data_IF_919619877008
#
_entry.id   IF_919619877008
#
_cell.length_a   1.000
_cell.length_b   1.000
_cell.length_c   1.000
_cell.angle_alpha   90.00
_cell.angle_beta   90.00
_cell.angle_gamma   90.00
#
_symmetry.space_group_name_H-M   'P 1'
#
loop_
_entity.id
_entity.type
_entity.pdbx_description
1 polymer ?
#
# COMPACT_ATOMS: atom_id res chain seq x y z
N UNK A 1 3.36 -0.83 12.25
CA UNK A 1 4.42 -1.55 11.76
C UNK A 1 5.94 -0.09 12.19
N UNK A 2 6.60 -0.43 12.70
CA UNK A 2 7.80 0.66 12.81
C UNK A 2 9.00 0.31 11.92
N UNK A 3 9.85 1.45 11.68
CA UNK A 3 10.90 0.88 10.85
C UNK A 3 11.63 -0.17 11.26
N UNK A 4 11.56 -0.41 12.74
CA UNK A 4 12.88 -1.15 13.03
C UNK A 4 12.13 -2.95 13.00
N UNK A 5 10.63 -2.73 13.16
CA UNK A 5 9.98 -4.16 13.26
C UNK A 5 9.98 -5.10 12.09
N UNK A 6 10.16 -3.74 10.77
CA UNK A 6 10.46 -3.89 9.35
C UNK A 6 11.66 -4.35 9.46
N UNK A 7 13.02 -3.86 9.42
CA UNK A 7 14.45 -4.25 9.52
C UNK A 7 14.55 -5.89 9.83
N UNK A 8 14.05 -5.56 11.51
CA UNK A 8 14.19 -6.98 11.81
C UNK A 8 13.77 -8.38 11.03
N UNK A 9 12.18 -8.00 10.80
CA UNK A 9 11.69 -9.33 9.56
C UNK A 9 12.63 -9.41 8.68
N UNK A 10 13.31 -8.51 8.22
CA UNK A 10 14.16 -8.96 7.13
C UNK A 10 15.52 -9.59 7.63
N UNK A 11 16.13 -8.43 8.72
CA UNK A 11 17.10 -9.58 9.07
C UNK A 11 17.22 -10.78 9.14
N UNK A 12 15.89 -11.29 10.07
CA UNK A 12 15.80 -12.95 9.87
C UNK A 12 15.30 -13.42 8.79
N UNK A 13 14.58 -12.91 8.13
CA UNK A 13 14.28 -13.82 6.52
C UNK A 13 15.37 -13.66 5.70
N UNK A 14 16.46 -12.74 5.61
CA UNK A 14 17.28 -13.22 4.77
C UNK A 14 18.57 -13.78 5.32
N UNK A 15 18.41 -14.27 6.27
CA UNK A 15 19.57 -14.79 7.15
C UNK A 15 20.74 -13.97 7.47
N UNK A 16 20.59 -12.62 7.37
CA UNK A 16 21.15 -11.32 7.76
C UNK A 16 21.64 -11.48 9.15
N UNK A 17 21.07 -12.33 10.40
CA UNK A 17 20.90 -12.44 11.71
C UNK A 17 21.87 -13.20 11.78
N UNK A 18 22.51 -14.31 10.90
CA UNK A 18 24.02 -14.79 11.24
C UNK A 18 25.01 -13.81 10.89
N UNK A 19 25.10 -12.20 10.07
CA UNK A 19 25.74 -11.23 10.21
C UNK A 19 26.44 -10.32 11.57
N UNK A 20 24.86 -10.27 12.07
CA UNK A 20 24.81 -9.25 13.17
C UNK A 20 23.91 -8.10 12.75
N UNK A 21 24.39 -6.92 12.48
CA UNK A 21 23.41 -5.85 12.34
C UNK A 21 23.64 -5.28 11.23
N UNK A 22 22.16 -4.20 10.46
CA UNK A 22 21.61 -4.13 9.47
C UNK A 22 22.98 -3.51 8.85
N UNK A 23 23.68 -2.43 9.36
CA UNK A 23 25.08 -1.73 9.06
C UNK A 23 26.47 -2.83 8.59
N UNK A 24 25.69 -4.07 8.87
CA UNK A 24 27.00 -5.14 8.18
C UNK A 24 26.03 -5.76 6.56
N UNK A 25 25.23 -5.30 6.30
CA UNK A 25 24.80 -5.11 5.16
C UNK A 25 24.82 -4.26 4.26
N UNK A 26 25.99 -2.90 4.45
CA UNK A 26 25.97 -2.35 4.00
C UNK A 26 25.09 -1.04 3.58
N UNK A 27 23.90 -1.69 4.33
CA UNK A 27 22.23 -0.85 3.99
C UNK A 27 21.98 0.29 5.15
N UNK A 28 21.77 1.53 5.00
CA UNK A 28 21.58 2.48 6.23
C UNK A 28 20.54 2.49 6.64
N UNK A 29 19.50 3.32 7.62
CA UNK A 29 18.01 3.30 7.64
C UNK A 29 17.52 4.29 6.48
N UNK A 30 18.03 5.03 6.06
CA UNK A 30 17.87 5.94 4.85
C UNK A 30 17.06 5.05 3.55
N UNK A 31 18.54 4.41 3.36
CA UNK A 31 18.48 3.25 2.32
C UNK A 31 17.48 2.23 2.22
N UNK A 32 17.21 1.88 3.62
CA UNK A 32 15.89 0.76 4.02
C UNK A 32 14.49 1.46 3.92
N UNK A 33 14.66 2.85 4.44
CA UNK A 33 13.29 3.54 4.11
C UNK A 33 13.01 3.71 2.83
N UNK A 34 14.15 3.85 1.56
CA UNK A 34 13.90 3.91 0.09
C UNK A 34 13.32 2.58 -0.46
N UNK A 35 13.77 1.48 0.34
CA UNK A 35 13.46 -0.14 -0.22
C UNK A 35 12.07 -0.21 0.22
N UNK A 36 11.72 0.41 1.54
CA UNK A 36 10.22 0.29 1.90
C UNK A 36 9.38 1.44 1.03
N UNK A 37 9.64 2.13 1.07
CA UNK A 37 9.03 3.25 -0.08
C UNK A 37 8.73 2.57 -1.79
N UNK A 38 9.82 2.15 -2.10
CA UNK A 38 9.94 0.94 -3.50
C UNK A 38 9.00 0.09 -3.10
N UNK A 39 8.79 -0.72 -2.17
CA UNK A 39 7.92 -1.99 -2.19
C UNK A 39 6.47 -1.24 -1.99
N UNK A 40 6.38 -0.52 -1.24
CA UNK A 40 5.00 -0.11 -0.70
C UNK A 40 4.30 0.37 -2.06
N UNK A 41 5.01 1.23 -2.78
CA UNK A 41 4.56 1.62 -4.02
C UNK A 41 4.26 0.89 -5.33
N UNK A 42 4.47 -0.50 -4.73
CA UNK A 42 3.88 -1.44 -6.17
C UNK A 42 2.97 -2.17 -5.31
N UNK A 43 3.21 -2.63 -3.74
CA UNK A 43 2.21 -2.99 -3.01
C UNK A 43 0.38 -2.00 -2.83
N UNK A 44 0.89 -1.25 -3.15
CA UNK A 44 -0.24 -0.41 -3.39
C UNK A 44 -0.88 -0.33 -4.36
N UNK A 45 -0.68 -0.50 -5.72
CA UNK A 45 -1.39 -0.88 -6.46
C UNK A 45 -2.19 -2.15 -6.69
N UNK A 46 -2.39 -3.16 -6.08
CA UNK A 46 -2.52 -4.12 -5.85
C UNK A 46 -3.17 -4.49 -4.75
N UNK A 47 -3.24 -4.04 -3.61
CA UNK A 47 -3.83 -4.21 -2.23
C UNK A 47 -3.88 -2.62 -1.58
N UNK A 48 -4.96 -2.26 -2.06
CA UNK A 48 -4.85 -0.44 -1.66
C UNK A 48 -5.80 -0.46 -0.40
N UNK A 49 -5.76 0.06 0.67
CA UNK A 49 -6.68 0.12 1.90
C UNK A 49 -8.25 0.62 1.55
N UNK A 50 -9.41 -0.61 1.48
CA UNK A 50 -10.69 0.07 1.29
C UNK A 50 -11.21 0.49 2.57
N UNK A 51 -12.19 1.87 2.54
CA UNK A 51 -12.77 2.20 3.71
C UNK A 51 -14.02 2.74 3.34
N UNK A 52 -14.80 2.70 4.02
CA UNK A 52 -16.56 2.93 3.51
C UNK A 52 -16.69 4.11 4.29
N UNK A 53 -17.12 4.70 3.77
CA UNK A 53 -17.62 6.92 4.17
C UNK A 53 -18.95 6.90 4.07
N UNK A 54 -20.00 7.32 4.71
CA UNK A 54 -21.57 7.66 4.51
C UNK A 54 -20.96 8.96 4.34
N UNK A 55 -21.69 9.88 3.15
CA UNK A 55 -21.28 11.06 2.61
C UNK A 55 -22.94 11.47 2.69
N UNK A 56 -22.67 13.18 2.90
CA UNK A 56 -24.26 13.71 2.62
C UNK A 56 -23.64 15.14 1.27
N UNK A 57 -24.42 14.77 0.47
CA UNK A 57 -24.38 15.37 -0.71
C UNK A 57 -25.43 15.31 -1.70
N UNK A 58 -25.73 16.66 -2.19
CA UNK A 58 -26.86 16.65 -3.79
C UNK A 58 -26.06 15.79 -4.70
N UNK A 59 -24.91 16.69 -5.66
CA UNK A 59 -23.95 16.45 -6.51
C UNK A 59 -23.07 16.00 -6.87
N UNK A 60 -22.25 16.66 -5.45
CA UNK A 60 -20.78 16.67 -5.28
C UNK A 60 -19.99 16.69 -3.86
N UNK A 61 -19.45 16.08 -4.19
CA UNK A 61 -18.61 15.83 -2.60
C UNK A 61 -17.09 15.79 -3.02
N UNK A 62 -16.50 16.77 -1.94
CA UNK A 62 -15.12 17.24 -2.14
C UNK A 62 -14.67 16.65 -0.82
N UNK A 63 -13.81 15.73 -1.35
CA UNK A 63 -12.64 14.60 -0.62
C UNK A 63 -11.91 15.27 0.04
N UNK A 64 -11.56 16.79 -0.10
CA UNK A 64 -10.71 17.86 1.00
C UNK A 64 -11.10 18.09 2.26
N UNK A 65 -12.31 17.99 2.30
CA UNK A 65 -12.94 18.18 3.54
C UNK A 65 -13.17 16.87 4.45
N UNK A 66 -12.63 15.83 4.04
CA UNK A 66 -13.21 14.34 4.66
C UNK A 66 -11.94 14.24 5.67
N UNK A 67 -12.31 13.73 6.87
CA UNK A 67 -11.36 13.04 8.07
C UNK A 67 -10.58 12.10 7.68
N UNK A 68 -10.98 11.41 6.20
CA UNK A 68 -9.97 9.99 5.94
C UNK A 68 -9.41 10.80 4.45
N UNK A 69 -9.14 11.95 4.62
CA UNK A 69 -8.39 12.28 3.71
C UNK A 69 -8.93 12.03 2.06
N UNK A 70 -7.92 12.54 1.06
CA UNK A 70 -8.66 12.39 -0.17
C UNK A 70 -8.07 10.65 -0.85
N UNK A 71 -9.09 9.88 -1.12
CA UNK A 71 -9.13 8.68 -1.42
C UNK A 71 -8.31 8.67 -3.07
N UNK A 72 -7.24 7.51 -3.29
CA UNK A 72 -6.58 7.63 -4.70
C UNK A 72 -7.65 6.78 -5.60
N UNK A 73 -8.88 6.85 -5.10
CA UNK A 73 -10.05 5.84 -6.18
C UNK A 73 -11.44 5.72 -5.31
N UNK A 74 -12.52 5.82 -6.33
CA UNK A 74 -13.94 5.90 -5.48
C UNK A 74 -14.11 4.24 -6.36
N UNK A 75 -14.44 3.38 -5.36
CA UNK A 75 -14.57 1.61 -5.83
C UNK A 75 -16.15 1.63 -5.91
N UNK A 76 -17.03 2.10 -5.39
CA UNK A 76 -18.31 1.96 -5.05
C UNK A 76 -19.19 3.24 -4.65
N UNK A 77 -20.44 3.75 -5.21
CA UNK A 77 -21.45 4.67 -4.71
C UNK A 77 -22.92 4.18 -4.72
N UNK A 78 -23.16 3.95 -3.71
CA UNK A 78 -24.19 3.21 -3.17
C UNK A 78 -25.25 4.09 -2.52
N UNK A 79 -27.05 4.22 -2.84
CA UNK A 79 -27.82 5.51 -1.71
C UNK A 79 -28.03 4.55 -0.29
N UNK A 80 -27.84 5.62 0.23
CA UNK A 80 -28.50 4.98 2.33
C UNK A 80 -29.33 5.96 1.99
N UNK A 81 -30.62 5.00 2.04
CA UNK A 81 -31.79 5.21 2.54
C UNK A 81 -33.31 5.63 1.84
N UNK A 82 -34.15 5.00 1.05
CA UNK A 82 -35.20 4.61 1.69
C UNK A 82 -36.67 5.51 1.59
N UNK A 83 -36.04 7.13 2.13
CA UNK A 83 -37.20 7.97 2.24
C UNK A 83 -37.00 8.65 1.04
N UNK A 84 -36.70 9.07 -0.05
CA UNK A 84 -37.06 9.38 -1.35
C UNK A 84 -37.98 8.40 -2.16
N UNK A 85 -37.77 7.21 -1.37
CA UNK A 85 -38.48 5.60 -2.31
C UNK A 85 -39.80 6.06 -1.93
N UNK A 86 -40.57 6.95 -0.79
CA UNK A 86 -41.91 6.66 0.08
C UNK A 86 -43.27 8.19 -1.10
N UNK A 87 -42.19 8.89 -1.63
CA UNK A 87 -42.84 9.55 -2.78
C UNK A 87 -43.65 8.74 -4.03
N UNK A 88 -43.16 7.56 -4.08
CA UNK A 88 -43.34 6.81 -5.58
C UNK A 88 -44.28 5.60 -4.90
N UNK A 89 -44.46 5.51 -3.84
CA UNK A 89 -45.69 4.09 -3.36
C UNK A 89 -46.69 4.59 -3.63
N UNK A 90 -46.81 5.75 -4.71
CA UNK A 90 -48.57 5.49 -5.10
C UNK A 90 -48.87 4.94 -6.24
N UNK A 91 -47.59 3.98 -6.93
CA UNK A 91 -47.80 2.87 -7.86
C UNK A 91 -46.86 1.78 -8.14
N UNK A 92 -46.69 0.89 -7.45
CA UNK A 92 -46.61 -0.42 -7.28
C UNK A 92 -45.62 -1.14 -8.02
N UNK A 93 -44.64 -0.61 -8.42
CA UNK A 93 -43.09 -1.28 -8.89
C UNK A 93 -42.24 -0.68 -7.68
N UNK A 94 -41.31 -2.22 -7.53
CA UNK A 94 -40.16 -2.39 -6.44
C UNK A 94 -39.40 -1.18 -7.45
N UNK A 95 -38.93 -0.02 -6.69
CA UNK A 95 -38.10 0.96 -6.87
C UNK A 95 -36.78 -0.36 -6.81
N UNK A 96 -36.46 -0.39 -7.93
CA UNK A 96 -34.96 -0.88 -8.12
C UNK A 96 -33.93 0.06 -7.79
N UNK A 97 -33.27 0.19 -6.35
CA UNK A 97 -32.09 1.01 -6.50
C UNK A 97 -31.10 0.75 -7.24
N UNK A 98 -31.52 1.27 -8.71
CA UNK A 98 -30.22 1.51 -9.48
C UNK A 98 -29.15 2.26 -8.50
N UNK A 99 -27.89 1.54 -8.76
CA UNK A 99 -26.72 2.51 -8.42
C UNK A 99 -26.93 4.02 -9.13
N UNK A 100 -26.46 4.96 -9.02
CA UNK A 100 -26.15 6.45 -9.07
C UNK A 100 -25.39 6.18 -10.46
N UNK A 101 -25.40 7.52 -11.63
CA UNK A 101 -24.40 7.55 -12.10
C UNK A 101 -23.49 8.37 -11.70
N UNK A 102 -22.19 8.04 -11.28
CA UNK A 102 -21.04 8.94 -10.62
C UNK A 102 -20.39 8.52 -11.30
N UNK A 103 -19.59 9.84 -11.19
CA UNK A 103 -17.53 10.00 -11.34
C UNK A 103 -17.07 10.01 -10.42
N UNK A 104 -15.36 9.91 -10.30
CA UNK A 104 -14.65 10.23 -9.71
C UNK A 104 -13.38 10.91 -10.05
N UNK A 105 -13.29 12.64 -10.14
CA UNK A 105 -12.02 13.43 -10.82
C UNK A 105 -11.50 14.22 -9.48
N UNK A 106 -10.39 13.02 -8.87
CA UNK A 106 -9.43 13.62 -7.90
C UNK A 106 -9.97 15.11 -7.09
N UNK A 107 -9.89 15.78 -6.14
CA UNK A 107 -10.51 15.05 -4.89
C UNK A 107 -11.79 14.78 -4.97
N UNK A 108 -12.75 15.46 -6.04
CA UNK A 108 -14.49 15.54 -6.08
C UNK A 108 -14.65 14.01 -6.84
N UNK A 109 -15.96 13.86 -6.29
CA UNK A 109 -17.05 13.10 -6.48
C UNK A 109 -18.20 13.22 -7.39
N UNK A 110 -18.69 13.05 -8.21
CA UNK A 110 -19.54 13.69 -8.57
C UNK A 110 -21.06 12.34 -9.44
N UNK A 111 -22.16 13.00 -8.63
CA UNK A 111 -23.05 12.00 -8.56
C UNK A 111 -24.33 12.50 -9.20
N UNK A 112 -24.98 11.54 -9.49
CA UNK A 112 -26.32 11.95 -10.86
C UNK A 112 -27.32 10.63 -9.90
N UNK A 113 -28.24 11.33 -9.40
CA UNK A 113 -28.93 10.64 -8.26
C UNK A 113 -30.21 11.79 -7.46
N UNK A 114 -31.03 11.76 -7.14
CA UNK A 114 -32.16 11.71 -6.11
C UNK A 114 -31.60 11.93 -4.34
N UNK A 115 -30.28 10.69 -4.25
CA UNK A 115 -30.65 10.65 -2.82
C UNK A 115 -29.43 11.63 -2.33
N UNK A 116 -29.62 11.74 -1.26
CA UNK A 116 -29.06 12.77 -0.31
C UNK A 116 -28.03 12.60 0.34
N UNK A 117 -27.80 11.22 0.87
CA UNK A 117 -27.13 10.33 1.36
C UNK A 117 -26.22 9.01 0.57
N UNK A 118 -24.99 9.16 0.23
CA UNK A 118 -24.43 7.97 0.07
C UNK A 118 -23.14 6.89 0.39
N UNK A 119 -23.11 5.99 0.63
CA UNK A 119 -22.27 5.00 1.23
C UNK A 119 -21.45 4.98 0.13
N UNK A 120 -19.91 5.01 0.59
CA UNK A 120 -19.02 5.18 -0.43
C UNK A 120 -18.22 4.49 -0.24
N UNK A 121 -17.28 2.96 -1.29
CA UNK A 121 -16.22 2.90 -0.79
C UNK A 121 -15.24 2.94 -1.40
N UNK A 122 -14.42 3.99 -0.55
CA UNK A 122 -12.87 4.26 -1.42
C UNK A 122 -11.80 3.83 -1.27
N UNK A 123 -11.14 3.97 -2.14
CA UNK A 123 -9.70 3.00 -2.15
C UNK A 123 -8.45 3.95 -1.62
N UNK A 124 -7.42 3.71 -0.53
CA UNK A 124 -6.41 4.58 -0.02
C UNK A 124 -5.17 4.01 -0.42
N UNK A 125 -3.87 4.78 -1.10
CA UNK A 125 -3.00 3.92 -0.71
C UNK A 125 -2.52 3.87 0.59
N UNK A 126 -1.76 3.07 1.50
CA UNK A 126 -0.60 3.06 2.50
C UNK A 126 0.02 3.55 2.55
N UNK A 127 0.42 4.73 3.62
CA UNK A 127 0.99 6.05 3.72
C UNK A 127 2.10 5.54 4.88
N UNK A 128 2.98 6.00 4.64
CA UNK A 128 4.16 6.34 5.69
C UNK A 128 3.88 7.62 6.57
N UNK A 129 4.16 7.46 7.95
CA UNK A 129 3.86 8.88 8.75
C UNK A 129 4.73 8.32 10.05
N UNK A 130 4.80 9.39 10.43
CA UNK A 130 5.93 9.79 11.67
C UNK A 130 7.35 9.31 11.38
N UNK A 131 7.83 10.27 10.15
CA UNK A 131 9.25 10.11 9.61
C UNK A 131 9.70 11.28 10.61
N UNK A 132 10.75 10.66 11.02
CA UNK A 132 12.14 11.69 11.33
C UNK A 132 13.22 11.61 10.68
N UNK A 133 14.07 12.56 10.90
CA UNK A 133 15.38 12.64 10.34
C UNK A 133 16.35 13.40 11.32
N UNK A 134 18.13 12.49 10.95
CA UNK A 134 18.75 13.06 11.50
C UNK A 134 19.04 14.83 11.45
N UNK A 135 20.19 14.81 11.59
CA UNK A 135 20.66 16.42 11.15
C UNK A 135 21.38 16.57 10.04
N UNK A 136 21.39 15.47 9.38
CA UNK A 136 21.56 15.23 7.70
C UNK A 136 21.04 15.33 6.61
N UNK A 137 19.56 15.38 7.56
CA UNK A 137 17.87 15.34 6.46
C UNK A 137 17.84 13.65 6.58
N UNK A 138 18.39 12.68 6.49
CA UNK A 138 18.61 11.13 6.66
C UNK A 138 17.48 11.02 7.47
N UNK A 139 16.43 9.74 7.14
CA UNK A 139 15.26 9.02 7.53
C UNK A 139 15.69 8.21 8.84
N UNK A 140 15.72 8.49 9.88
CA UNK A 140 16.13 7.24 11.06
C UNK A 140 15.14 6.61 11.85
N UNK A 141 13.70 7.39 11.69
CA UNK A 141 12.21 6.17 12.00
C UNK A 141 10.81 6.63 11.39
N UNK A 142 10.35 5.61 10.67
CA UNK A 142 9.28 5.93 10.18
C UNK A 142 8.13 5.10 10.76
N UNK A 143 6.67 4.90 10.46
CA UNK A 143 5.61 4.03 10.69
C UNK A 143 4.90 3.74 9.41
N UNK A 144 4.44 2.48 9.31
CA UNK A 144 3.33 2.15 8.20
C UNK A 144 2.17 1.67 9.02
N UNK A 145 1.25 2.48 9.95
CA UNK A 145 0.44 1.66 10.51
C UNK A 145 -0.47 0.88 10.19
N UNK A 146 -0.74 0.68 9.35
CA UNK A 146 -1.96 0.40 7.88
C UNK A 146 -1.22 -1.18 7.66
N UNK A 147 0.43 -1.11 7.52
CA UNK A 147 0.57 -2.73 7.64
C UNK A 147 0.61 -3.38 8.70
N UNK A 148 0.37 -5.06 9.13
CA UNK A 148 0.47 -5.77 9.61
C UNK A 148 1.61 -6.74 9.27
N UNK A 149 1.87 -7.66 10.10
CA UNK A 149 2.80 -8.34 10.19
C UNK A 149 1.70 -10.07 9.33
N UNK A 150 0.74 -9.87 9.23
CA UNK A 150 0.13 -10.83 7.87
C UNK A 150 0.09 -10.46 6.73
N UNK A 151 0.69 -9.24 6.46
CA UNK A 151 0.63 -8.24 4.76
C UNK A 151 1.96 -9.27 4.22
N UNK A 152 1.62 -10.19 4.41
CA UNK A 152 3.18 -11.14 3.70
C UNK A 152 3.42 -11.10 2.45
N UNK A 153 2.55 -10.84 1.32
CA UNK A 153 3.30 -10.41 0.07
C UNK A 153 3.87 -9.37 -0.02
N UNK A 154 3.50 -7.56 0.96
CA UNK A 154 4.17 -6.62 1.31
C UNK A 154 5.59 -6.69 1.66
N UNK A 155 5.79 -7.91 3.15
CA UNK A 155 7.05 -8.30 3.51
C UNK A 155 7.53 -9.04 2.23
N UNK A 156 7.28 -10.23 1.56
CA UNK A 156 7.80 -10.63 0.61
C UNK A 156 8.84 -9.83 -0.20
N UNK A 157 7.68 -8.67 -1.04
CA UNK A 157 8.35 -7.49 -2.25
C UNK A 157 9.64 -6.88 -1.00
N UNK A 158 9.82 -6.59 0.24
CA UNK A 158 10.64 -5.64 1.16
C UNK A 158 11.59 -6.91 1.06
N UNK A 159 11.52 -7.96 1.87
CA UNK A 159 12.36 -8.75 1.46
C UNK A 159 13.27 -8.97 0.41
N UNK A 160 12.42 -9.25 -0.76
CA UNK A 160 13.29 -9.50 -2.21
C UNK A 160 14.16 -7.92 -2.37
N UNK A 161 13.14 -6.84 -2.67
CA UNK A 161 14.09 -5.73 -2.57
C UNK A 161 15.61 -5.35 -1.50
N UNK A 162 15.45 -6.13 -0.35
CA UNK A 162 16.54 -5.92 0.31
C UNK A 162 17.62 -6.93 -0.14
N UNK A 163 17.23 -8.12 -0.30
CA UNK A 163 18.19 -9.10 -0.84
C UNK A 163 19.09 -8.80 -2.60
N UNK A 164 17.60 -8.09 -2.84
CA UNK A 164 18.57 -7.11 -4.34
C UNK A 164 19.59 -6.28 -4.26
N UNK A 165 19.20 -5.05 -2.93
CA UNK A 165 19.67 -4.14 -2.15
C UNK A 165 21.18 -4.70 -1.35
N UNK A 166 21.45 -5.90 -0.78
CA UNK A 166 22.77 -6.27 -0.07
C UNK A 166 23.12 -6.88 -1.31
N UNK A 167 22.70 -7.70 -1.94
CA UNK A 167 23.91 -8.83 -3.10
C UNK A 167 24.05 -7.65 -4.16
N UNK A 168 23.59 -6.63 -4.68
CA UNK A 168 24.09 -5.45 -5.22
C UNK A 168 25.45 -4.84 -4.54
N UNK A 169 25.42 -4.12 -3.42
CA UNK A 169 26.44 -3.58 -2.57
C UNK A 169 28.06 -4.61 -2.59
N UNK A 170 27.22 -5.63 -1.87
CA UNK A 170 28.20 -6.88 -2.17
C UNK A 170 29.39 -7.33 -3.17
N UNK A 171 28.60 -7.17 -4.09
CA UNK A 171 29.34 -7.24 -5.24
C UNK A 171 29.90 -6.34 -6.07
N UNK A 172 29.83 -4.88 -5.09
CA UNK A 172 31.12 -3.85 -5.49
C UNK A 172 32.25 -4.02 -4.55
N UNK A 173 32.04 -4.82 -3.34
CA UNK A 173 33.58 -4.78 -3.34
C UNK A 173 34.35 -6.18 -3.23
N UNK A 174 35.19 -6.77 -3.90
CA UNK A 174 35.60 -8.15 -3.32
C UNK A 174 36.89 -8.30 -2.17
N UNK A 175 36.29 -8.19 -1.13
CA UNK A 175 37.03 -7.89 0.42
C UNK A 175 37.81 -9.42 1.00
N UNK A 176 39.23 -9.59 0.17
CA UNK A 176 39.97 -10.84 0.17
C UNK A 176 39.77 -11.65 1.52
N UNK A 177 38.85 -11.15 2.62
CA UNK A 177 39.15 -11.77 3.70
C UNK A 177 38.08 -12.39 5.36
N UNK A 178 37.35 -12.56 4.46
CA UNK A 178 35.94 -13.01 5.41
C UNK A 178 35.41 -14.12 4.87
N UNK A 179 35.73 -15.31 5.87
CA UNK A 179 35.50 -16.61 5.63
C UNK A 179 33.90 -17.34 5.65
N UNK A 180 32.74 -15.81 5.15
CA UNK A 180 31.20 -16.38 5.13
C UNK A 180 31.06 -15.24 3.56
N UNK A 181 31.32 -15.89 2.46
CA UNK A 181 31.10 -15.52 1.05
C UNK A 181 29.54 -15.88 0.71
N UNK A 182 28.81 -15.14 1.46
CA UNK A 182 27.34 -15.06 0.92
C UNK A 182 27.31 -14.76 -0.50
N UNK A 183 27.50 -15.56 -1.40
CA UNK A 183 27.57 -14.82 -2.84
C UNK A 183 26.74 -13.76 -3.43
N UNK A 184 27.00 -12.89 -3.37
CA UNK A 184 26.22 -11.22 -4.13
C UNK A 184 25.52 -11.34 -5.35
N UNK A 185 25.92 -12.80 -5.57
CA UNK A 185 25.54 -13.08 -7.28
C UNK A 185 24.22 -14.19 -6.74
N UNK A 186 24.36 -14.85 -5.98
CA UNK A 186 23.20 -15.75 -5.37
C UNK A 186 22.14 -14.71 -4.65
N UNK A 187 22.44 -13.74 -3.79
CA UNK A 187 21.55 -13.10 -3.31
C UNK A 187 20.64 -12.10 -4.46
N UNK A 188 21.27 -11.79 -5.22
CA UNK A 188 20.63 -10.93 -6.07
C UNK A 188 19.91 -11.76 -7.37
N UNK A 189 20.05 -13.19 -7.20
CA UNK A 189 19.20 -14.07 -8.28
C UNK A 189 18.01 -14.86 -7.26
N UNK A 190 18.09 -14.90 -6.21
CA UNK A 190 17.40 -15.34 -4.98
C UNK A 190 16.17 -13.66 -4.55
N UNK A 191 16.75 -12.44 -4.66
CA UNK A 191 15.99 -11.88 -4.69
C UNK A 191 15.12 -11.42 -5.93
N UNK A 192 15.31 -11.44 -7.32
CA UNK A 192 14.60 -11.48 -8.49
C UNK A 192 13.71 -12.81 -8.57
N UNK A 193 13.91 -14.29 -8.17
CA UNK A 193 13.04 -15.20 -8.26
C UNK A 193 12.30 -14.86 -7.20
N UNK A 194 12.04 -13.98 -6.01
CA UNK A 194 11.18 -13.96 -5.09
C UNK A 194 10.38 -12.84 -5.72
N UNK A 195 11.15 -12.07 -5.88
CA UNK A 195 10.63 -10.91 -6.54
C UNK A 195 9.28 -11.06 -7.73
N UNK A 196 9.45 -12.05 -8.91
CA UNK A 196 9.07 -11.79 -9.40
C UNK A 196 7.53 -13.01 -9.45
N UNK A 197 8.38 -13.80 -8.28
CA UNK A 197 6.94 -14.41 -7.49
C UNK A 197 6.15 -14.01 -6.87
N UNK A 198 6.90 -13.17 -6.30
CA UNK A 198 5.86 -12.40 -4.91
C UNK A 198 4.73 -11.71 -6.24
N UNK A 199 5.47 -10.84 -7.04
CA UNK A 199 4.59 -9.73 -8.07
C UNK A 199 3.27 -10.70 -8.73
N UNK A 200 4.07 -11.84 -9.25
CA UNK A 200 2.40 -12.64 -9.78
C UNK A 200 1.28 -13.07 -8.85
N UNK A 201 2.17 -13.33 -7.64
CA UNK A 201 0.87 -13.40 -6.44
C UNK A 201 -0.18 -12.32 -6.57
N UNK A 202 0.91 -11.28 -6.23
CA UNK A 202 -0.07 -9.67 -6.02
C UNK A 202 -0.93 -9.91 -7.34
N UNK A 203 -0.64 -9.97 -8.45
CA UNK A 203 -1.46 -9.97 -9.78
C UNK A 203 -2.62 -10.60 -9.38
N UNK A 204 -2.43 -11.88 -9.28
CA UNK A 204 -3.26 -13.15 -9.08
C UNK A 204 -4.49 -12.91 -7.66
N UNK A 205 -4.18 -11.98 -7.21
CA UNK A 205 -4.78 -11.98 -5.65
C UNK A 205 -5.17 -10.52 -5.45
N UNK A 206 -4.61 -9.75 -6.44
CA UNK A 206 -5.22 -8.65 -6.66
C UNK A 206 -6.67 -8.31 -7.04
N UNK A 207 -7.93 -8.09 -6.52
CA UNK A 207 -9.19 -7.66 -6.80
C UNK A 207 -8.94 -6.11 -7.56
N UNK A 208 -8.07 -5.49 -7.29
CA UNK A 208 -8.49 -3.86 -7.72
C UNK A 208 -7.50 -3.66 -8.80
N UNK A 209 -6.59 -4.48 -9.50
CA UNK A 209 -5.41 -3.73 -10.45
C UNK A 209 -6.36 -3.26 -11.57
N UNK A 210 -7.05 -3.58 -11.71
CA UNK A 210 -8.07 -3.08 -13.08
C UNK A 210 -8.67 -1.71 -12.73
N UNK A 211 -8.37 -1.21 -11.46
CA UNK A 211 -9.63 -0.23 -11.10
C UNK A 211 -8.40 0.99 -10.97
N UNK A 212 -6.90 1.07 -10.57
CA UNK A 212 -6.24 1.92 -10.40
C UNK A 212 -5.25 2.05 -11.40
N UNK A 213 -5.91 2.28 -12.53
CA UNK A 213 -4.84 2.38 -14.22
C UNK A 213 -4.79 3.66 -13.96
#
# INVERSE_FOLDING_TARGET
MYLEELIDYVMIETGGFIMGDLEMTQIDRHQFHLIVKRALGIYNKYCPQSKRLIIDCDKTYDFTTSPLGRPNWVSSVTPVDHESAVAELVYGRSIINKPPVWEYQEPTLFIAGSARKYDVTALYFHDITDIMFDENNRVTTCNLPSISYDDVLFLDLLVSYSLLAIGRSRRAFTLQDFPVSMDGKLLVYEGRLMLKNTKRRLQEQSRWHHAIG
#
